data_IF_590585399193
#
_entry.id   IF_590585399193
#
_cell.length_a   1.000
_cell.length_b   1.000
_cell.length_c   1.000
_cell.angle_alpha   90.00
_cell.angle_beta   90.00
_cell.angle_gamma   90.00
#
_symmetry.space_group_name_H-M   'P 1'
#
loop_
_entity.id
_entity.type
_entity.pdbx_description
1 polymer ?
#
# COMPACT_ATOMS: atom_id res chain seq x y z
N UNK A 1 -16.97 9.27 -9.30
CA UNK A 1 -15.98 9.23 -10.06
C UNK A 1 -15.00 8.48 -9.05
N UNK A 2 -13.99 7.74 -9.76
CA UNK A 2 -13.16 7.03 -9.49
C UNK A 2 -11.88 8.03 -8.72
N UNK A 3 -11.30 7.91 -7.54
CA UNK A 3 -10.41 8.93 -7.06
C UNK A 3 -9.27 7.82 -7.71
N UNK A 4 -8.54 8.80 -8.82
CA UNK A 4 -7.12 8.27 -9.43
C UNK A 4 -5.96 8.50 -7.92
N UNK A 5 -5.33 6.98 -8.13
CA UNK A 5 -4.01 6.86 -7.65
C UNK A 5 -3.59 8.63 -7.24
N UNK A 6 -3.35 9.51 -8.30
CA UNK A 6 -3.36 10.82 -8.22
C UNK A 6 -4.07 12.05 -6.96
N UNK A 7 -5.40 11.53 -7.07
CA UNK A 7 -6.02 12.11 -5.66
C UNK A 7 -5.45 11.72 -4.56
N UNK A 8 -5.36 10.00 -4.28
CA UNK A 8 -4.65 10.43 -2.75
C UNK A 8 -3.70 11.41 -2.90
N UNK A 9 -2.50 11.22 -3.64
CA UNK A 9 -1.30 11.82 -3.43
C UNK A 9 -1.95 13.29 -3.07
N UNK A 10 -2.52 14.33 -3.35
CA UNK A 10 -2.76 15.37 -3.44
C UNK A 10 -3.58 16.01 -2.00
N UNK A 11 -4.27 14.99 -1.58
CA UNK A 11 -4.57 14.87 0.25
C UNK A 11 -2.86 14.69 0.98
N UNK A 12 -2.08 13.81 0.88
CA UNK A 12 -1.06 13.80 1.19
C UNK A 12 -0.10 14.96 1.31
N UNK A 13 -0.31 15.78 0.39
CA UNK A 13 0.62 16.88 -0.21
C UNK A 13 -0.10 18.43 0.36
N UNK A 14 -0.80 18.80 1.40
CA UNK A 14 -1.12 19.97 1.47
C UNK A 14 -1.14 20.37 3.24
N UNK A 15 -1.17 21.67 3.19
CA UNK A 15 -0.51 22.58 4.51
C UNK A 15 -1.82 22.16 6.02
N UNK A 16 -1.95 21.34 6.35
CA UNK A 16 -1.91 21.13 7.63
C UNK A 16 -1.82 19.34 7.79
N UNK A 17 -0.62 18.64 7.73
CA UNK A 17 -0.70 17.62 7.81
C UNK A 17 -0.35 16.40 8.68
N UNK A 18 -1.82 16.35 9.08
CA UNK A 18 -2.07 15.10 9.83
C UNK A 18 -2.36 13.95 8.95
N UNK A 19 -1.04 13.57 8.90
CA UNK A 19 -0.78 11.85 8.21
C UNK A 19 -1.20 11.04 8.64
N UNK A 20 -2.21 10.68 8.73
CA UNK A 20 -2.52 9.36 9.93
C UNK A 20 -3.32 8.50 9.37
N UNK A 21 -3.09 8.49 7.97
CA UNK A 21 -3.77 7.39 6.55
C UNK A 21 -3.51 6.17 6.90
N UNK A 22 -4.82 5.06 6.91
CA UNK A 22 -4.60 3.57 6.82
C UNK A 22 -5.31 3.56 5.52
N UNK A 23 -4.67 2.39 4.98
CA UNK A 23 -5.72 1.91 3.67
C UNK A 23 -6.41 0.16 4.29
N UNK A 24 -8.06 0.45 4.01
CA UNK A 24 -8.83 -0.73 4.14
C UNK A 24 -9.53 -0.95 2.91
N UNK A 25 -9.27 -2.32 2.75
CA UNK A 25 -9.56 -3.04 1.40
C UNK A 25 -10.68 -4.10 2.06
N UNK A 26 -11.65 -4.31 0.93
CA UNK A 26 -12.98 -5.01 1.36
C UNK A 26 -12.42 -6.90 0.87
N UNK A 27 -12.80 -7.43 1.43
CA UNK A 27 -11.80 -8.98 1.59
C UNK A 27 -13.12 -9.99 2.15
N UNK A 28 -13.19 -11.12 1.41
CA UNK A 28 -14.00 -12.20 1.74
C UNK A 28 -13.83 -12.88 3.00
N UNK A 29 -12.59 -12.99 3.82
CA UNK A 29 -12.00 -13.50 4.73
C UNK A 29 -10.94 -12.62 5.79
N UNK A 30 -12.17 -11.68 6.63
CA UNK A 30 -11.28 -10.52 7.17
C UNK A 30 -11.06 -10.95 8.50
N UNK A 31 -11.53 -12.58 8.95
CA UNK A 31 -11.05 -13.24 10.07
C UNK A 31 -9.19 -13.77 9.99
N UNK A 32 -8.38 -13.06 9.20
CA UNK A 32 -7.46 -13.31 8.48
C UNK A 32 -6.37 -12.35 8.76
N UNK A 33 -7.41 -10.62 9.05
CA UNK A 33 -6.15 -10.00 9.16
C UNK A 33 -6.75 -8.76 9.83
N UNK A 34 -6.02 -7.70 10.03
CA UNK A 34 -7.06 -6.55 11.55
C UNK A 34 -7.73 -6.23 10.22
N UNK A 35 -8.97 -6.16 11.14
CA UNK A 35 -10.35 -5.63 10.52
C UNK A 35 -10.46 -4.07 11.32
N UNK A 36 -10.78 -3.14 10.64
CA UNK A 36 -11.75 -1.84 10.61
C UNK A 36 -12.58 -1.63 10.60
N UNK A 37 -13.68 -1.52 11.61
CA UNK A 37 -15.60 -1.28 11.68
C UNK A 37 -15.66 0.79 11.38
N UNK A 38 -16.28 0.75 10.86
CA UNK A 38 -16.80 2.16 10.16
C UNK A 38 -17.92 2.07 10.40
N UNK A 39 -17.69 3.74 10.53
CA UNK A 39 -19.42 4.39 10.86
C UNK A 39 -20.01 4.76 9.47
N UNK A 40 -21.14 5.23 9.29
CA UNK A 40 -21.33 5.48 7.78
C UNK A 40 -21.15 6.73 7.25
N UNK A 41 -20.27 7.29 8.13
CA UNK A 41 -19.46 8.49 7.62
C UNK A 41 -17.83 8.03 6.84
N UNK A 42 -17.84 6.67 7.05
CA UNK A 42 -16.63 6.48 7.02
C UNK A 42 -15.64 6.45 8.09
N UNK A 43 -15.90 6.83 9.07
CA UNK A 43 -14.93 6.77 10.70
C UNK A 43 -14.52 5.59 10.87
N UNK A 44 -13.07 5.60 11.73
CA UNK A 44 -13.08 4.39 12.18
C UNK A 44 -13.79 4.32 13.72
N UNK A 45 -14.47 3.15 14.27
CA UNK A 45 -14.94 2.93 15.06
C UNK A 45 -14.20 1.81 16.38
N UNK A 46 -13.93 1.03 15.81
CA UNK A 46 -12.78 -0.14 16.51
C UNK A 46 -12.04 -0.58 15.28
N UNK A 47 -10.45 -1.45 15.77
CA UNK A 47 -9.58 -1.87 14.91
C UNK A 47 -9.40 -3.12 15.76
N UNK A 48 -9.28 -4.30 15.32
CA UNK A 48 -9.03 -5.95 16.04
C UNK A 48 -8.52 -6.46 14.92
N UNK A 49 -7.32 -7.31 15.82
CA UNK A 49 -6.48 -8.04 15.03
C UNK A 49 -7.22 -9.35 14.71
N UNK A 50 -7.39 -10.32 13.94
CA UNK A 50 -7.42 -11.26 13.42
C UNK A 50 -8.81 -11.62 14.30
N UNK A 51 -9.78 -10.98 14.12
CA UNK A 51 -11.38 -11.56 15.03
C UNK A 51 -11.57 -13.03 15.00
N UNK A 52 -11.98 -13.35 15.67
CA UNK A 52 -13.02 -14.70 15.28
C UNK A 52 -14.35 -14.24 14.95
N UNK A 53 -14.99 -12.98 15.26
CA UNK A 53 -15.91 -12.88 14.75
C UNK A 53 -16.01 -10.82 14.08
N UNK A 54 -15.43 -11.07 12.75
CA UNK A 54 -15.14 -9.51 12.15
C UNK A 54 -16.49 -8.66 12.19
N UNK A 55 -16.73 -7.09 12.42
CA UNK A 55 -18.11 -6.52 13.03
C UNK A 55 -17.41 -5.74 11.21
N UNK A 56 -16.65 -6.03 10.21
CA UNK A 56 -16.56 -5.83 8.74
C UNK A 56 -15.94 -6.75 7.85
N UNK A 57 -16.08 -6.08 6.72
CA UNK A 57 -15.38 -6.68 5.76
C UNK A 57 -13.81 -6.06 5.23
N UNK A 58 -13.71 -5.06 6.08
CA UNK A 58 -12.14 -4.17 5.66
C UNK A 58 -11.43 -4.72 6.30
N UNK A 59 -10.32 -5.24 5.52
CA UNK A 59 -9.07 -5.04 5.81
C UNK A 59 -8.35 -4.20 6.26
N UNK A 60 -7.24 -4.10 7.30
CA UNK A 60 -6.46 -2.78 7.24
C UNK A 60 -5.40 -3.16 6.64
N UNK A 61 -5.02 -2.72 5.24
CA UNK A 61 -3.71 -3.06 4.49
C UNK A 61 -2.02 -2.81 5.46
N UNK A 62 -1.56 -3.27 4.15
CA UNK A 62 0.30 -3.08 5.01
C UNK A 62 0.72 -1.37 4.60
N UNK A 63 -0.38 -0.58 4.59
CA UNK A 63 0.29 0.85 3.49
C UNK A 63 -0.10 1.65 4.78
N UNK A 64 1.09 2.35 5.94
CA UNK A 64 0.69 3.05 7.02
C UNK A 64 1.44 4.28 6.56
N UNK A 65 0.99 5.49 7.00
CA UNK A 65 1.43 6.89 7.52
C UNK A 65 1.29 7.27 8.96
N UNK A 66 2.61 7.43 8.99
CA UNK A 66 2.12 8.10 10.34
C UNK A 66 3.20 9.24 10.83
N UNK A 67 2.51 10.11 12.10
CA UNK A 67 3.39 11.29 12.33
C UNK A 67 4.20 10.77 13.44
N UNK A 68 5.61 11.76 13.50
CA UNK A 68 6.39 11.53 14.23
C UNK A 68 6.42 10.89 15.78
N UNK A 69 5.27 11.06 16.44
CA UNK A 69 4.44 10.36 17.72
C UNK A 69 4.66 8.65 17.66
N UNK A 70 4.43 8.16 16.36
CA UNK A 70 4.45 6.68 16.24
C UNK A 70 5.63 5.84 17.05
N UNK A 71 7.14 6.99 17.52
CA UNK A 71 8.45 5.91 17.66
C UNK A 71 7.74 5.88 19.09
N UNK A 72 7.35 6.97 20.13
CA UNK A 72 7.17 6.80 21.16
C UNK A 72 5.30 5.58 21.61
N UNK A 73 4.62 5.58 20.72
CA UNK A 73 3.67 4.68 21.14
C UNK A 73 4.22 3.08 20.43
N UNK A 74 4.46 3.39 19.58
CA UNK A 74 5.25 1.64 19.13
C UNK A 74 6.17 1.31 20.15
N UNK A 75 6.58 1.95 21.12
CA UNK A 75 8.05 1.78 22.00
C UNK A 75 6.83 0.98 23.56
N UNK A 76 5.52 1.29 24.03
CA UNK A 76 4.43 0.81 24.30
C UNK A 76 3.37 0.15 23.98
N UNK A 77 3.79 -0.15 22.94
CA UNK A 77 3.18 -1.43 22.55
C UNK A 77 3.76 -2.94 23.55
N UNK A 78 2.53 -3.06 24.27
CA UNK A 78 3.04 -4.75 24.76
C UNK A 78 2.78 -6.42 23.42
N UNK A 79 3.48 -7.36 23.90
CA UNK A 79 2.62 -8.35 23.14
C UNK A 79 1.06 -8.69 23.52
N UNK A 80 0.94 -9.01 22.43
CA UNK A 80 -0.77 -9.73 22.48
C UNK A 80 -0.84 -10.60 22.87
N UNK A 81 -1.93 -11.83 23.14
CA UNK A 81 -2.21 -13.16 23.75
C UNK A 81 -1.21 -13.94 22.82
N UNK A 82 -0.71 -13.68 21.65
CA UNK A 82 -0.05 -14.95 20.67
C UNK A 82 1.27 -14.27 21.01
N UNK A 83 1.83 -13.40 21.79
CA UNK A 83 3.16 -13.25 22.07
C UNK A 83 3.52 -12.23 20.95
N UNK A 84 3.14 -11.56 19.86
CA UNK A 84 3.59 -10.49 19.19
C UNK A 84 3.20 -9.43 19.34
N UNK A 85 3.95 -7.93 18.81
CA UNK A 85 4.02 -6.93 19.16
C UNK A 85 3.28 -6.22 17.54
N UNK A 86 1.53 -6.22 17.46
CA UNK A 86 0.37 -5.89 16.88
C UNK A 86 0.92 -4.50 16.71
N UNK A 87 0.98 -3.97 15.01
CA UNK A 87 0.85 -2.82 14.61
C UNK A 87 -0.61 -2.64 14.67
N UNK A 88 -1.90 -3.31 15.14
CA UNK A 88 -3.44 -2.94 15.58
C UNK A 88 -3.36 -2.09 16.51
N UNK A 89 -2.48 -2.51 17.76
CA UNK A 89 -2.28 -2.06 18.96
C UNK A 89 -1.77 -0.19 18.75
N UNK A 90 -0.75 -0.11 17.69
CA UNK A 90 -0.39 1.64 17.87
C UNK A 90 -1.44 1.67 16.69
N UNK A 91 -2.66 1.46 16.05
CA UNK A 91 -3.41 2.22 15.37
C UNK A 91 -4.73 2.34 16.40
N UNK A 92 -4.63 1.40 17.42
CA UNK A 92 -5.37 1.45 18.78
C UNK A 92 -5.28 3.56 19.31
N UNK A 93 -3.89 3.50 19.57
CA UNK A 93 -4.01 4.27 20.43
C UNK A 93 -4.04 5.63 19.77
N UNK A 94 -3.88 5.96 17.95
CA UNK A 94 -4.20 6.70 17.23
C UNK A 94 -5.81 6.77 17.25
N UNK A 95 -6.52 5.50 17.36
CA UNK A 95 -8.22 6.04 17.25
C UNK A 95 -8.44 6.46 18.76
N UNK A 96 -7.79 5.92 19.60
CA UNK A 96 -8.21 6.39 21.17
C UNK A 96 -8.03 7.85 21.20
N UNK A 97 -7.39 8.30 20.65
CA UNK A 97 -6.99 10.20 20.53
C UNK A 97 -7.68 10.72 19.51
N UNK A 98 -8.82 9.63 18.86
CA UNK A 98 -9.98 10.73 17.35
C UNK A 98 -9.16 10.90 16.41
N UNK A 99 -7.43 10.24 16.36
CA UNK A 99 -6.57 10.42 15.38
C UNK A 99 -6.26 9.68 14.24
N UNK A 100 -6.98 8.26 14.03
CA UNK A 100 -7.09 7.95 12.57
C UNK A 100 -8.04 7.86 12.16
N UNK A 101 -7.24 8.28 11.16
CA UNK A 101 -8.48 8.24 9.59
C UNK A 101 -8.14 6.83 8.69
N UNK A 102 -8.91 5.95 7.94
CA UNK A 102 -9.45 4.87 7.08
C UNK A 102 -9.42 5.95 5.74
N UNK A 103 -8.55 5.45 4.82
CA UNK A 103 -9.12 5.72 3.15
C UNK A 103 -9.68 4.08 2.62
N UNK A 104 -10.54 4.23 2.06
CA UNK A 104 -10.90 2.58 1.72
C UNK A 104 -10.35 2.25 0.38
N UNK A 105 -9.91 1.67 -0.39
CA UNK A 105 -9.19 1.03 -1.33
C UNK A 105 -10.58 1.04 -1.88
N UNK A 106 -11.09 2.01 -3.58
CA UNK A 106 -12.33 1.71 -4.25
C UNK A 106 -11.90 -0.28 -5.44
N UNK A 107 -12.65 -0.03 -6.03
CA UNK A 107 -12.60 -1.34 -6.97
C UNK A 107 -11.68 -0.86 -7.80
N UNK A 108 -10.83 0.01 -8.22
CA UNK A 108 -9.45 0.29 -9.27
C UNK A 108 -8.39 -0.29 -8.29
N UNK A 109 -8.21 -0.64 -7.47
CA UNK A 109 -7.15 -1.27 -6.80
C UNK A 109 -7.33 -2.41 -6.51
N UNK A 110 -5.74 -3.35 -6.81
CA UNK A 110 -5.81 -4.99 -6.11
C UNK A 110 -4.64 -4.66 -4.75
N UNK A 111 -5.86 -5.11 -4.12
CA UNK A 111 -4.64 -5.66 -2.40
C UNK A 111 -4.56 -6.92 -2.72
N UNK A 112 -3.33 -7.38 -2.62
CA UNK A 112 -2.81 -8.30 -2.46
C UNK A 112 -2.20 -9.23 -1.45
N UNK A 113 -2.18 -9.62 -0.51
CA UNK A 113 -1.42 -10.28 0.70
C UNK A 113 -0.39 -11.61 -0.22
N UNK A 114 0.76 -11.50 0.11
CA UNK A 114 1.77 -12.34 -0.08
C UNK A 114 1.87 -13.32 1.11
N UNK A 115 1.43 -13.64 1.96
CA UNK A 115 1.48 -13.86 3.23
C UNK A 115 1.73 -16.26 3.14
N UNK A 116 0.95 -16.66 1.80
CA UNK A 116 1.09 -18.09 1.57
C UNK A 116 1.74 -18.31 0.16
N UNK A 117 1.88 -19.12 0.19
CA UNK A 117 3.03 -20.02 -1.20
C UNK A 117 1.47 -19.25 -2.22
N UNK A 118 0.55 -19.94 -1.71
CA UNK A 118 -1.17 -19.67 -2.58
C UNK A 118 -1.34 -18.29 -2.89
N UNK A 119 -0.75 -17.76 -2.17
CA UNK A 119 -1.13 -15.84 -2.00
C UNK A 119 0.20 -15.45 -3.50
N UNK A 120 0.76 -15.83 -2.92
CA UNK A 120 2.41 -15.48 -3.40
C UNK A 120 1.89 -15.42 -5.10
N UNK A 121 1.63 -16.82 -5.61
CA UNK A 121 1.40 -17.28 -6.90
C UNK A 121 0.55 -16.62 -7.63
N UNK A 122 -0.99 -16.17 -6.75
CA UNK A 122 -1.62 -15.56 -7.36
C UNK A 122 -1.66 -14.09 -7.48
N UNK A 123 -0.28 -13.46 -6.48
CA UNK A 123 0.00 -12.14 -6.84
C UNK A 123 1.23 -11.78 -7.89
N UNK A 124 1.74 -12.72 -8.52
CA UNK A 124 2.82 -13.21 -9.21
C UNK A 124 2.00 -13.04 -10.90
N UNK A 125 1.17 -14.09 -10.68
CA UNK A 125 0.18 -14.29 -11.80
C UNK A 125 -0.64 -12.79 -12.45
N UNK A 126 -0.95 -12.30 -11.41
CA UNK A 126 -1.98 -11.06 -11.37
C UNK A 126 -0.65 -10.04 -12.16
N UNK A 127 0.04 -10.26 -11.32
CA UNK A 127 1.45 -8.67 -11.86
C UNK A 127 1.59 -9.29 -13.45
N UNK A 128 1.57 -10.68 -13.51
CA UNK A 128 2.20 -11.15 -15.14
C UNK A 128 1.09 -10.20 -16.37
N UNK A 129 -0.12 -10.78 -15.93
CA UNK A 129 -1.05 -10.41 -16.52
C UNK A 129 -1.24 -9.24 -17.15
N UNK A 130 -1.39 -8.41 -16.06
CA UNK A 130 -1.57 -6.71 -16.54
C UNK A 130 -0.37 -6.26 -17.08
N UNK A 131 1.16 -6.91 -16.52
CA UNK A 131 2.19 -6.24 -17.24
C UNK A 131 2.38 -6.55 -18.91
N UNK A 132 1.60 -8.15 -19.21
CA UNK A 132 1.78 -8.57 -20.39
C UNK A 132 0.91 -7.98 -21.20
N UNK A 133 -0.31 -7.77 -20.67
CA UNK A 133 -1.70 -6.13 -21.43
C UNK A 133 -1.12 -5.58 -21.49
N UNK A 134 -0.64 -4.51 -20.74
CA UNK A 134 -0.30 -2.78 -20.80
C UNK A 134 0.92 -2.92 -21.73
N UNK A 135 1.97 -4.02 -21.44
CA UNK A 135 3.08 -3.75 -22.08
C UNK A 135 4.50 -2.83 -20.58
N UNK A 136 3.97 -2.46 -19.54
CA UNK A 136 4.56 -1.63 -18.69
C UNK A 136 4.73 -2.55 -17.56
N UNK A 137 5.75 -2.26 -16.96
CA UNK A 137 6.41 -2.69 -15.76
C UNK A 137 5.51 -2.18 -14.97
N UNK A 138 5.26 -2.83 -13.33
CA UNK A 138 4.73 -2.35 -12.21
C UNK A 138 5.32 -2.08 -11.10
N UNK A 139 5.95 -1.00 -10.89
CA UNK A 139 6.18 -0.73 -9.71
C UNK A 139 7.97 -0.64 -10.29
N UNK A 140 7.96 -0.36 -11.58
CA UNK A 140 9.29 0.21 -11.86
C UNK A 140 9.93 0.68 -11.57
N UNK A 141 10.99 1.32 -10.37
CA UNK A 141 11.28 2.08 -9.93
C UNK A 141 12.37 3.19 -10.67
N UNK A 142 12.92 2.67 -11.56
CA UNK A 142 13.52 3.43 -12.42
C UNK A 142 13.11 4.34 -13.72
N UNK A 143 11.65 3.64 -13.87
CA UNK A 143 10.93 4.52 -14.64
C UNK A 143 10.18 5.73 -14.02
N UNK A 144 9.55 5.40 -12.43
CA UNK A 144 9.08 6.36 -12.01
C UNK A 144 10.06 7.45 -11.57
N UNK A 145 11.35 6.89 -11.37
CA UNK A 145 12.44 8.08 -11.08
C UNK A 145 12.80 8.86 -11.98
N UNK A 146 12.29 8.60 -13.39
CA UNK A 146 12.72 9.17 -14.57
C UNK A 146 11.69 10.09 -15.03
N UNK A 147 10.23 9.36 -14.40
CA UNK A 147 8.79 10.32 -14.76
C UNK A 147 8.69 11.68 -13.90
N UNK A 148 9.59 11.15 -12.43
CA UNK A 148 9.29 12.08 -11.48
C UNK A 148 10.65 13.20 -11.49
N UNK A 149 11.17 13.08 -12.60
CA UNK A 149 12.73 14.00 -12.93
C UNK A 149 13.65 13.55 -11.86
N UNK A 150 13.86 12.24 -11.09
CA UNK A 150 14.91 12.07 -9.74
C UNK A 150 15.98 11.87 -10.91
N UNK A 151 15.96 11.32 -11.86
CA UNK A 151 16.94 11.11 -12.67
C UNK A 151 16.60 11.52 -14.55
N UNK A 152 17.82 11.64 -14.92
CA UNK A 152 17.84 11.91 -16.73
C UNK A 152 17.54 11.25 -17.41
N UNK A 153 17.52 11.25 -19.12
CA UNK A 153 17.46 10.29 -19.90
C UNK A 153 18.76 9.38 -19.83
N UNK A 154 20.12 9.88 -19.60
CA UNK A 154 21.08 9.13 -19.18
C UNK A 154 21.37 8.72 -18.38
N UNK A 155 21.30 8.67 -16.99
CA UNK A 155 21.23 7.63 -16.15
C UNK A 155 20.20 6.70 -16.24
N UNK A 156 18.86 7.19 -16.56
CA UNK A 156 18.10 6.04 -17.61
C UNK A 156 18.82 4.84 -18.30
N UNK A 157 18.93 5.12 -19.11
CA UNK A 157 20.26 4.53 -20.15
C UNK A 157 21.45 3.87 -19.25
N UNK A 158 21.93 4.58 -18.56
CA UNK A 158 23.20 3.82 -17.98
C UNK A 158 22.60 2.61 -17.01
N UNK A 159 21.62 2.69 -16.33
CA UNK A 159 21.07 1.72 -15.87
C UNK A 159 20.58 0.74 -16.55
N UNK A 160 19.81 0.60 -17.05
CA UNK A 160 19.21 -0.11 -18.47
C UNK A 160 20.39 -0.80 -19.15
N UNK A 161 21.75 -0.06 -19.77
CA UNK A 161 22.63 -1.24 -20.08
C UNK A 161 23.17 -2.34 -19.81
N UNK A 162 23.56 -2.46 -18.16
CA UNK A 162 24.08 -3.78 -17.61
C UNK A 162 22.78 -5.04 -18.32
N UNK A 163 22.06 -4.46 -17.92
CA UNK A 163 20.26 -5.23 -18.00
C UNK A 163 19.95 -5.60 -19.36
N UNK A 164 20.58 -5.35 -20.50
CA UNK A 164 20.40 -5.28 -21.92
C UNK A 164 19.64 -6.83 -22.55
N UNK A 165 20.38 -7.32 -21.55
CA UNK A 165 20.40 -9.30 -21.76
C UNK A 165 18.95 -9.59 -21.75
N UNK A 166 18.26 -9.20 -20.89
CA UNK A 166 16.80 -9.43 -20.05
C UNK A 166 15.77 -8.75 -20.71
N UNK A 167 14.59 -8.64 -20.24
CA UNK A 167 13.15 -8.39 -20.39
C UNK A 167 13.00 -6.83 -19.96
N UNK A 168 13.90 -6.80 -18.57
CA UNK A 168 13.69 -5.03 -17.72
C UNK A 168 14.78 -4.44 -18.38
N UNK A 169 15.39 -4.47 -18.89
CA UNK A 169 16.46 -4.04 -19.06
C UNK A 169 16.48 -2.91 -20.34
N UNK A 170 15.97 -3.90 -21.48
CA UNK A 170 15.66 -3.51 -22.54
C UNK A 170 13.91 -2.67 -22.68
N UNK A 171 13.24 -2.85 -21.43
CA UNK A 171 12.29 -1.98 -20.89
C UNK A 171 12.83 -1.04 -20.47
N UNK A 172 13.54 -0.84 -20.11
CA UNK A 172 14.54 0.65 -19.84
C UNK A 172 14.46 1.64 -20.54
N UNK A 173 15.30 0.94 -21.48
CA UNK A 173 16.22 0.95 -22.58
C UNK A 173 14.93 1.74 -23.62
N UNK A 174 13.78 0.95 -23.92
CA UNK A 174 12.81 1.21 -24.61
C UNK A 174 11.96 2.97 -23.99
N UNK A 175 11.88 2.75 -22.84
CA UNK A 175 11.27 4.25 -22.08
C UNK A 175 12.07 5.08 -22.53
N UNK A 176 13.35 4.76 -22.11
CA UNK A 176 14.81 6.36 -22.65
C UNK A 176 14.73 6.67 -23.99
N UNK A 177 13.97 5.79 -24.88
CA UNK A 177 13.80 6.10 -26.31
C UNK A 177 12.78 7.24 -26.73
N UNK A 178 11.81 7.23 -25.45
CA UNK A 178 10.06 7.61 -25.65
C UNK A 178 9.24 6.52 -26.24
N UNK A 179 9.19 5.46 -26.17
CA UNK A 179 8.74 4.46 -26.91
C UNK A 179 7.76 3.39 -25.88
N UNK A 180 6.71 3.99 -25.01
CA UNK A 180 5.81 4.13 -23.56
C UNK A 180 4.68 3.89 -24.79
#
# INVERSE_FOLDING_TARGET
KQKTAYGIHERLVGSEMCIRDRFGSHVQDPERYGVVDLDKKGRALSIEEKPKNPKSNYAVTGLYFYPNDVVEKASKVLPSERGELEISSVNQMFLDEDRLNVEIMGRGYAWLDTGTHENLLEASTFIEIIERRQGLKVACIEEIAFEKGYIDRQQLIDLGLPLSKNQYGQYLLRIAKGLS
#
